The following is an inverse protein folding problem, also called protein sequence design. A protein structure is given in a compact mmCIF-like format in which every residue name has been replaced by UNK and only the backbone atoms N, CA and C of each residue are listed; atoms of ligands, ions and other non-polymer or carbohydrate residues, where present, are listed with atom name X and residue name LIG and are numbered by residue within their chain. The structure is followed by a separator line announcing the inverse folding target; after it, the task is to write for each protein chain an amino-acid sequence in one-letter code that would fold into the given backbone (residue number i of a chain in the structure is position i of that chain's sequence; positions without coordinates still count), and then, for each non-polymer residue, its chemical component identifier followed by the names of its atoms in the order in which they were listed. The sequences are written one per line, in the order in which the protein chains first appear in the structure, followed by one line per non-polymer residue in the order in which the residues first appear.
data_IF_039963440995
#
_entry.id   IF_039963440995
#
_cell.length_a   1.000
_cell.length_b   1.000
_cell.length_c   1.000
_cell.angle_alpha   90.00
_cell.angle_beta   90.00
_cell.angle_gamma   90.00
#
_symmetry.space_group_name_H-M   'P 1'
#
loop_
_entity.id
_entity.type
_entity.pdbx_description
1 polymer ?
#
# COMPACT_ATOMS: atom_id res chain seq x y z
N UNK A 1 30.00 0.90 2.28
CA UNK A 1 29.54 1.67 4.17
C UNK A 1 28.21 1.60 3.90
N UNK A 2 27.53 0.55 4.51
CA UNK A 2 26.26 0.19 4.20
C UNK A 2 25.54 1.06 4.75
N UNK A 3 24.47 1.77 3.88
CA UNK A 3 23.20 2.58 4.14
C UNK A 3 22.52 2.23 5.34
N UNK A 4 22.34 0.75 5.74
CA UNK A 4 21.93 -0.17 6.73
C UNK A 4 22.62 0.36 8.43
N UNK A 5 23.77 0.82 8.08
CA UNK A 5 24.48 0.93 9.48
C UNK A 5 24.23 2.95 9.81
N UNK A 6 23.74 3.33 8.87
CA UNK A 6 23.05 4.82 9.45
C UNK A 6 21.74 4.67 10.04
N UNK A 7 20.78 3.74 9.39
CA UNK A 7 19.63 4.21 10.33
C UNK A 7 19.54 2.82 11.50
N UNK A 8 20.37 1.80 11.97
CA UNK A 8 20.83 1.26 13.45
C UNK A 8 21.70 2.74 14.15
N UNK A 9 22.09 3.31 13.70
CA UNK A 9 22.51 4.55 14.32
C UNK A 9 21.27 5.65 14.52
N UNK A 10 20.96 6.25 13.75
CA UNK A 10 19.39 6.85 14.24
C UNK A 10 18.29 6.39 15.08
N UNK A 11 17.96 5.18 15.00
CA UNK A 11 17.77 4.54 16.02
C UNK A 11 17.70 4.32 17.21
N UNK A 12 19.04 4.08 17.36
CA UNK A 12 19.98 4.33 19.05
C UNK A 12 20.36 5.53 19.42
N UNK A 13 19.75 6.88 18.86
CA UNK A 13 19.57 8.30 19.08
C UNK A 13 18.53 8.88 19.39
N UNK A 14 17.12 7.99 19.15
CA UNK A 14 16.02 7.79 19.41
C UNK A 14 15.76 7.11 20.58
N UNK A 15 16.23 6.47 21.27
CA UNK A 15 16.03 5.33 22.70
C UNK A 15 16.78 6.47 23.47
N UNK A 16 18.06 7.00 23.77
CA UNK A 16 18.25 7.90 24.61
C UNK A 16 18.06 9.01 25.01
N UNK A 17 16.94 9.52 24.19
CA UNK A 17 16.11 10.73 24.47
C UNK A 17 14.99 10.38 25.90
N UNK A 18 14.68 9.07 26.20
CA UNK A 18 13.53 9.35 27.28
C UNK A 18 14.23 8.98 28.35
N UNK A 19 15.36 8.93 28.73
CA UNK A 19 15.82 9.23 29.63
C UNK A 19 16.83 10.36 30.28
N UNK A 20 15.94 11.43 30.51
CA UNK A 20 16.48 12.82 30.74
C UNK A 20 15.53 13.81 31.02
N UNK A 21 14.70 13.75 32.31
CA UNK A 21 13.75 14.55 32.14
C UNK A 21 13.01 14.47 33.69
N UNK A 22 13.67 14.10 34.93
CA UNK A 22 13.03 13.72 36.11
C UNK A 22 13.90 15.06 37.57
N UNK A 23 13.41 16.04 37.43
CA UNK A 23 13.74 16.95 38.49
C UNK A 23 13.21 17.81 38.21
N UNK A 24 12.03 18.36 39.45
CA UNK A 24 11.44 19.53 39.73
C UNK A 24 10.32 19.19 40.97
N UNK A 25 10.07 19.52 41.79
CA UNK A 25 9.42 19.95 43.03
C UNK A 25 8.01 20.39 42.84
N UNK A 26 6.83 19.46 43.45
CA UNK A 26 6.03 20.48 44.48
C UNK A 26 4.35 20.87 43.72
N UNK A 27 3.50 19.84 44.79
CA UNK A 27 2.05 20.36 45.09
C UNK A 27 1.21 20.64 43.99
N UNK A 28 0.10 20.72 43.52
CA UNK A 28 -0.92 20.54 44.75
C UNK A 28 -2.59 19.36 44.08
N UNK A 29 -2.89 19.28 44.85
CA UNK A 29 -4.30 18.21 44.22
C UNK A 29 -5.67 18.77 43.66
N UNK A 30 -6.11 17.77 43.10
CA UNK A 30 -7.37 17.65 42.50
C UNK A 30 -7.99 17.50 41.55
N UNK A 31 -8.17 16.24 40.87
CA UNK A 31 -9.51 16.61 39.69
C UNK A 31 -9.58 15.50 38.38
N UNK A 32 -10.44 14.14 38.67
CA UNK A 32 -10.89 13.47 37.58
C UNK A 32 -9.92 13.17 36.31
N UNK A 33 -9.73 11.48 36.34
CA UNK A 33 -9.41 11.21 34.81
C UNK A 33 -10.96 10.92 33.99
N UNK A 34 -10.46 11.42 32.73
CA UNK A 34 -10.99 10.04 31.61
C UNK A 34 -9.50 9.50 31.41
N UNK A 35 -9.70 8.79 30.86
CA UNK A 35 -10.17 7.79 30.13
C UNK A 35 -9.79 7.46 28.66
N UNK A 36 -8.62 6.73 28.30
CA UNK A 36 -8.61 6.39 27.04
C UNK A 36 -8.37 7.07 25.56
N UNK A 37 -7.47 7.00 24.70
CA UNK A 37 -7.35 7.60 23.09
C UNK A 37 -6.04 6.56 22.78
N UNK A 38 -5.83 5.76 22.88
CA UNK A 38 -4.51 5.43 21.93
C UNK A 38 -4.87 5.38 20.60
N UNK A 39 -4.19 5.21 19.80
CA UNK A 39 -4.21 4.96 18.45
C UNK A 39 -4.20 5.55 17.25
N UNK A 40 -4.29 6.87 16.65
CA UNK A 40 -4.42 7.28 15.65
C UNK A 40 -2.99 7.74 14.56
N UNK A 41 -1.57 7.70 15.65
CA UNK A 41 -0.61 8.73 14.64
C UNK A 41 0.35 7.85 13.77
N UNK A 42 0.12 6.33 13.77
CA UNK A 42 0.77 5.80 13.42
C UNK A 42 0.68 5.22 12.03
N UNK A 43 -0.86 4.86 11.60
CA UNK A 43 -0.79 5.11 10.23
C UNK A 43 -0.93 5.89 9.47
N UNK A 44 -1.41 7.42 10.23
CA UNK A 44 -1.37 8.55 9.21
C UNK A 44 0.27 8.85 9.27
N UNK A 45 1.19 8.74 9.85
CA UNK A 45 2.53 8.60 10.10
C UNK A 45 3.05 7.87 8.76
N UNK A 46 2.65 6.51 8.82
CA UNK A 46 3.24 5.64 8.28
C UNK A 46 3.01 6.16 6.72
N UNK A 47 1.37 6.28 6.05
CA UNK A 47 0.64 6.80 4.91
C UNK A 47 1.87 8.37 4.37
N UNK A 48 1.89 9.31 5.37
CA UNK A 48 2.60 10.16 5.02
C UNK A 48 4.63 9.72 4.88
N UNK A 49 5.14 8.78 5.54
CA UNK A 49 6.31 8.36 5.03
C UNK A 49 6.63 7.37 4.17
N UNK A 50 5.54 6.51 3.95
CA UNK A 50 5.56 5.48 2.68
C UNK A 50 4.49 6.67 1.25
N UNK A 51 4.29 7.70 1.34
CA UNK A 51 4.04 8.36 0.54
C UNK A 51 5.36 9.58 -0.19
N UNK A 52 5.70 9.87 1.08
CA UNK A 52 7.43 10.68 0.91
C UNK A 52 8.64 9.50 -0.03
N UNK A 53 8.25 8.31 0.96
CA UNK A 53 9.01 7.58 -0.04
C UNK A 53 8.92 7.19 -1.19
N UNK A 54 7.45 7.05 -1.66
CA UNK A 54 6.97 6.97 -2.80
C UNK A 54 7.65 8.09 -3.91
N UNK A 55 7.53 9.16 -3.58
CA UNK A 55 7.80 10.14 -3.97
C UNK A 55 9.71 10.47 -4.76
N UNK A 56 10.19 9.72 -3.62
CA UNK A 56 11.61 9.56 -4.07
C UNK A 56 12.00 8.72 -4.77
N UNK A 57 11.16 7.80 -4.93
CA UNK A 57 11.26 6.75 -5.26
C UNK A 57 10.31 6.19 -7.02
N UNK A 58 9.72 7.60 -7.52
CA UNK A 58 9.03 8.11 -8.27
C UNK A 58 9.91 7.90 -10.16
N UNK A 59 11.37 8.19 -9.63
CA UNK A 59 11.98 8.08 -10.29
C UNK A 59 12.68 6.36 -10.96
N UNK A 60 12.88 6.09 -9.98
CA UNK A 60 12.57 4.54 -10.02
C UNK A 60 11.58 3.35 -10.56
N UNK A 61 10.34 3.76 -9.95
CA UNK A 61 8.94 3.23 -10.30
C UNK A 61 8.59 3.99 -11.76
N UNK A 62 8.95 3.47 -12.69
CA UNK A 62 8.66 3.82 -13.81
C UNK A 62 8.94 2.52 -14.63
N UNK A 63 9.60 1.54 -14.14
CA UNK A 63 9.34 0.15 -14.87
C UNK A 63 8.13 -0.20 -15.34
N UNK A 64 8.17 -1.05 -16.80
CA UNK A 64 7.20 -1.41 -17.17
C UNK A 64 6.32 -3.04 -16.50
N UNK A 65 6.82 -3.23 -15.77
CA UNK A 65 6.88 -4.48 -14.57
C UNK A 65 5.88 -3.68 -13.78
N UNK A 66 6.53 -2.60 -12.69
CA UNK A 66 5.25 -1.80 -12.09
C UNK A 66 4.40 -1.49 -12.38
N UNK A 67 4.26 -0.96 -13.47
CA UNK A 67 2.94 -0.54 -14.48
C UNK A 67 1.66 -1.58 -14.30
N UNK A 68 2.50 -2.52 -15.35
CA UNK A 68 1.62 -4.39 -15.47
C UNK A 68 1.24 -4.45 -13.97
N UNK A 69 2.01 -4.37 -13.02
CA UNK A 69 1.76 -5.04 -11.71
C UNK A 69 1.04 -4.28 -11.18
N UNK A 70 0.83 -3.35 -11.23
CA UNK A 70 -0.20 -2.03 -10.22
C UNK A 70 -1.69 -2.51 -10.75
N UNK A 71 -1.78 -2.39 -12.77
CA UNK A 71 -2.86 -2.66 -12.80
C UNK A 71 -3.65 -4.10 -13.04
N UNK A 72 -2.61 -4.76 -12.61
CA UNK A 72 -3.07 -6.11 -12.53
C UNK A 72 -3.39 -6.74 -10.92
N UNK A 73 -3.03 -5.59 -9.79
CA UNK A 73 -3.41 -5.65 -8.27
C UNK A 73 -4.43 -4.77 -8.38
N UNK A 74 -5.05 -3.65 -9.23
CA UNK A 74 -5.85 -3.00 -9.48
C UNK A 74 -7.31 -3.57 -9.77
N UNK A 75 -7.10 -4.76 -10.85
CA UNK A 75 -8.16 -5.51 -11.41
C UNK A 75 -8.27 -6.69 -10.49
N UNK A 76 -7.38 -7.04 -10.14
CA UNK A 76 -7.24 -8.35 -8.47
C UNK A 76 -8.58 -7.79 -7.56
N UNK A 77 -7.97 -6.58 -6.96
CA UNK A 77 -8.88 -5.88 -6.13
C UNK A 77 -10.20 -5.91 -6.28
N UNK A 78 -10.67 -5.27 -7.42
CA UNK A 78 -12.14 -4.75 -8.04
C UNK A 78 -12.31 -6.44 -8.03
N UNK A 79 -11.63 -7.37 -8.54
CA UNK A 79 -12.76 -8.46 -9.07
C UNK A 79 -12.55 -9.85 -7.45
N UNK A 80 -12.74 -9.20 -6.35
CA UNK A 80 -12.44 -9.79 -4.93
C UNK A 80 -13.53 -10.64 -4.65
N UNK A 81 -14.97 -9.74 -5.08
CA UNK A 81 -15.75 -10.47 -4.61
C UNK A 81 -16.03 -11.63 -6.13
N UNK A 82 -15.99 -11.88 -7.14
CA UNK A 82 -15.50 -12.45 -8.59
C UNK A 82 -16.19 -12.05 -9.46
N UNK A 83 -17.05 -10.77 -9.09
CA UNK A 83 -17.55 -10.02 -10.13
C UNK A 83 -16.67 -8.87 -10.68
N UNK A 84 -17.22 -7.71 -11.71
CA UNK A 84 -16.52 -6.12 -11.91
C UNK A 84 -17.39 -5.88 -12.55
N UNK A 85 -18.22 -4.99 -11.41
CA UNK A 85 -18.94 -4.36 -12.13
C UNK A 85 -18.67 -3.12 -13.17
N UNK A 86 -19.60 -2.41 -14.30
CA UNK A 86 -19.11 -1.24 -14.66
C UNK A 86 -18.62 -0.06 -14.01
N UNK A 87 -19.90 -0.02 -12.75
CA UNK A 87 -19.45 1.56 -11.94
C UNK A 87 -18.67 1.07 -10.93
N UNK A 88 -17.81 -0.10 -10.46
CA UNK A 88 -16.81 -0.18 -9.88
C UNK A 88 -15.15 0.15 -10.65
N UNK A 89 -15.61 -0.62 -12.38
CA UNK A 89 -14.58 -0.53 -13.27
C UNK A 89 -14.27 0.86 -13.21
N UNK A 90 -15.07 2.00 -13.15
CA UNK A 90 -15.16 3.45 -13.69
C UNK A 90 -14.35 3.95 -12.27
N UNK A 91 -14.45 3.43 -11.02
CA UNK A 91 -14.37 3.62 -9.46
C UNK A 91 -12.44 3.35 -9.54
N UNK A 92 -12.43 2.43 -9.59
CA UNK A 92 -10.82 2.13 -9.71
C UNK A 92 -10.16 2.63 -10.62
N UNK A 93 -10.42 2.84 -11.90
CA UNK A 93 -9.77 3.98 -12.60
C UNK A 93 -9.53 5.33 -12.18
N UNK A 94 -10.68 5.64 -12.03
CA UNK A 94 -10.28 6.95 -11.44
C UNK A 94 -9.46 7.04 -10.66
N UNK A 95 -9.37 5.88 -9.61
CA UNK A 95 -8.31 5.81 -8.69
C UNK A 95 -7.24 5.82 -8.63
N UNK A 96 -6.76 4.93 -9.69
CA UNK A 96 -5.73 4.86 -10.34
C UNK A 96 -5.01 6.46 -11.20
N UNK A 97 -5.70 7.09 -12.01
CA UNK A 97 -5.52 8.18 -12.25
C UNK A 97 -5.14 9.66 -11.56
N UNK A 98 -5.67 9.10 -10.77
CA UNK A 98 -5.61 10.25 -8.84
C UNK A 98 -4.27 9.55 -8.54
N UNK A 99 -3.84 8.62 -8.68
CA UNK A 99 -2.35 8.56 -7.78
C UNK A 99 -1.00 8.97 -8.56
N UNK A 100 -0.29 9.45 -8.24
CA UNK A 100 0.73 10.57 -8.71
C UNK A 100 1.92 9.37 -8.88
N UNK A 101 2.21 8.70 -8.62
CA UNK A 101 2.88 7.55 -9.11
C UNK A 101 2.70 6.89 -9.87
N UNK A 102 1.33 6.46 -10.71
CA UNK A 102 1.01 6.00 -11.53
C UNK A 102 0.98 7.46 -12.72
N UNK A 103 1.27 8.05 -12.34
CA UNK A 103 0.72 9.65 -13.78
C UNK A 103 1.80 9.90 -14.14
N UNK A 104 3.10 9.12 -13.98
CA UNK A 104 4.62 8.65 -14.75
C UNK A 104 3.95 8.04 -15.98
N UNK A 105 3.21 7.62 -16.33
CA UNK A 105 2.70 6.87 -17.21
C UNK A 105 1.33 7.13 -17.65
N UNK A 106 1.11 7.10 -19.18
CA UNK A 106 -0.02 7.80 -19.81
C UNK A 106 -1.01 6.89 -19.48
N UNK A 107 -2.09 7.69 -19.36
CA UNK A 107 -3.49 6.97 -18.47
C UNK A 107 -4.30 6.55 -19.72
N UNK A 108 -4.30 6.46 -21.02
CA UNK A 108 -4.78 5.75 -22.08
C UNK A 108 -3.89 4.11 -21.84
N UNK A 109 -2.10 4.03 -21.32
CA UNK A 109 -2.34 2.75 -21.15
C UNK A 109 -2.60 1.89 -20.25
N UNK A 110 -2.82 2.87 -18.68
CA UNK A 110 -3.52 2.21 -17.87
C UNK A 110 -4.71 1.73 -18.09
N UNK A 111 -5.50 2.41 -18.66
CA UNK A 111 -7.16 2.24 -18.93
C UNK A 111 -6.69 1.27 -19.46
N UNK A 112 -6.36 1.04 -20.89
CA UNK A 112 -5.78 -0.24 -21.50
C UNK A 112 -5.57 -1.75 -20.68
N UNK A 113 -4.79 -1.26 -19.61
CA UNK A 113 -3.91 -2.78 -19.39
C UNK A 113 -4.79 -3.19 -18.12
N UNK A 114 -5.87 -2.40 -17.07
CA UNK A 114 -6.18 -2.05 -16.28
C UNK A 114 -7.65 -3.41 -17.09
N UNK A 115 -8.10 -2.63 -17.83
CA UNK A 115 -9.86 -3.39 -18.68
C UNK A 115 -9.08 -4.68 -18.96
N UNK A 116 -8.10 -4.79 -19.76
CA UNK A 116 -7.71 -6.09 -20.54
C UNK A 116 -7.84 -7.49 -19.10
N UNK A 117 -6.88 -6.51 -18.17
CA UNK A 117 -7.32 -7.66 -16.60
C UNK A 117 -8.48 -7.81 -16.26
N UNK A 118 -9.18 -6.79 -16.32
CA UNK A 118 -10.84 -6.99 -15.52
C UNK A 118 -11.45 -7.99 -16.72
N UNK A 119 -11.03 -7.83 -18.23
CA UNK A 119 -11.83 -8.82 -18.89
C UNK A 119 -11.55 -10.08 -18.86
N UNK A 120 -10.09 -10.58 -18.39
CA UNK A 120 -9.54 -11.64 -18.25
C UNK A 120 -10.05 -12.35 -16.80
N UNK A 121 -10.38 -11.38 -16.18
CA UNK A 121 -11.38 -12.19 -14.58
C UNK A 121 -11.96 -12.14 -15.24
N UNK A 122 -13.49 -11.41 -15.69
CA UNK A 122 -14.68 -11.39 -16.45
C UNK A 122 -14.85 -13.23 -17.46
N UNK A 123 -13.98 -13.15 -17.91
CA UNK A 123 -14.00 -14.40 -18.85
C UNK A 123 -13.51 -15.88 -18.20
N UNK A 124 -13.08 -15.68 -17.34
CA UNK A 124 -12.28 -17.15 -16.64
C UNK A 124 -11.64 -16.41 -15.17
N UNK A 125 -11.98 -16.04 -14.08
CA UNK A 125 -11.67 -15.76 -12.56
C UNK A 125 -10.65 -16.43 -12.42
N UNK A 126 -10.84 -18.10 -12.58
CA UNK A 126 -9.45 -18.70 -11.87
C UNK A 126 -8.13 -18.45 -12.82
N UNK A 127 -8.71 -18.47 -13.83
CA UNK A 127 -7.11 -18.32 -14.50
C UNK A 127 -6.70 -16.45 -14.73
N UNK A 128 -8.08 -15.99 -14.75
CA UNK A 128 -7.66 -14.12 -14.76
C UNK A 128 -6.75 -13.72 -13.66
N UNK A 129 -7.08 -14.28 -12.41
CA UNK A 129 -6.39 -14.40 -10.88
C UNK A 129 -4.78 -14.70 -11.20
N UNK A 130 -4.91 -16.34 -11.60
CA UNK A 130 -3.67 -16.53 -11.62
C UNK A 130 -2.56 -16.02 -12.57
N UNK A 131 -3.00 -15.45 -13.95
CA UNK A 131 -2.49 -14.24 -14.83
C UNK A 131 -2.05 -12.98 -14.23
N UNK A 132 -3.26 -12.56 -13.60
CA UNK A 132 -2.87 -11.02 -12.48
C UNK A 132 -1.50 -11.48 -11.44
N UNK A 133 -2.02 -12.65 -10.52
CA UNK A 133 -0.85 -12.84 -9.56
C UNK A 133 0.56 -13.05 -10.28
N UNK A 134 0.47 -13.76 -11.42
CA UNK A 134 2.28 -13.99 -12.08
C UNK A 134 2.45 -12.73 -12.54
N UNK A 135 1.74 -10.91 -13.22
CA UNK A 135 2.05 -9.99 -13.05
C UNK A 135 2.52 -9.60 -12.18
N UNK A 136 2.19 -9.61 -11.09
CA UNK A 136 2.36 -9.03 -9.77
C UNK A 136 3.75 -9.34 -9.23
N UNK A 137 4.18 -11.15 -9.16
CA UNK A 137 5.34 -11.60 -8.44
C UNK A 137 5.99 -10.93 -9.58
N UNK A 138 6.21 -10.50 -10.97
CA UNK A 138 7.25 -9.88 -11.71
C UNK A 138 8.09 -8.57 -11.45
N UNK A 139 6.90 -7.93 -10.31
CA UNK A 139 7.01 -6.75 -9.56
C UNK A 139 8.67 -7.10 -8.47
N UNK A 140 7.76 -8.23 -7.97
CA UNK A 140 8.96 -9.04 -6.34
C UNK A 140 10.05 -8.72 -7.18
N UNK A 141 10.79 -8.82 -8.50
CA UNK A 141 11.83 -8.28 -8.66
C UNK A 141 12.76 -7.31 -7.49
N UNK A 142 12.09 -5.95 -8.16
CA UNK A 142 12.08 -5.14 -6.87
C UNK A 142 11.74 -4.72 -5.90
N UNK A 143 12.47 -4.78 -4.67
CA UNK A 143 11.49 -4.29 -2.98
C UNK A 143 10.42 -3.18 -3.06
N UNK A 144 10.79 -2.28 -3.57
CA UNK A 144 10.53 -0.89 -3.98
C UNK A 144 9.40 -1.39 -4.45
N UNK A 145 9.05 -1.47 -5.95
CA UNK A 145 8.10 -1.46 -6.46
C UNK A 145 6.94 -2.58 -5.99
N UNK A 146 7.27 -3.58 -5.15
CA UNK A 146 6.75 -4.48 -4.88
C UNK A 146 6.00 -4.08 -3.74
N UNK A 147 6.58 -3.08 -2.81
CA UNK A 147 5.88 -2.12 -1.60
C UNK A 147 4.83 -1.59 -2.35
N UNK A 148 5.25 -0.78 -3.49
CA UNK A 148 4.20 0.67 -4.25
C UNK A 148 3.20 -0.09 -4.35
N UNK A 149 3.37 -1.37 -4.94
CA UNK A 149 2.26 -2.36 -5.64
C UNK A 149 0.88 -2.27 -4.57
N UNK A 150 1.26 -3.16 -3.62
CA UNK A 150 1.01 -3.78 -2.33
C UNK A 150 0.44 -1.96 -1.77
N UNK A 151 0.59 -1.15 -1.46
CA UNK A 151 0.32 0.30 -1.04
C UNK A 151 -0.75 0.72 -2.01
N UNK A 152 -0.75 0.61 -3.40
CA UNK A 152 -1.76 1.02 -4.34
C UNK A 152 -3.01 0.36 -4.18
N UNK A 153 -2.65 -1.01 -3.84
CA UNK A 153 -3.89 -1.94 -3.94
C UNK A 153 -4.32 -1.55 -2.43
N UNK A 154 -3.51 -1.19 -1.37
CA UNK A 154 -4.78 -0.89 0.10
C UNK A 154 -5.45 0.47 -0.46
N UNK A 155 -4.80 1.46 -0.81
CA UNK A 155 -5.47 2.69 -1.34
C UNK A 155 -6.47 2.90 -2.03
N UNK A 156 -6.78 1.57 -3.11
CA UNK A 156 -7.92 0.88 -3.80
C UNK A 156 -9.26 0.68 -3.06
N UNK A 157 -8.58 -0.62 -2.38
CA UNK A 157 -9.49 -1.20 -1.35
C UNK A 157 -10.35 -0.35 -0.47
N UNK A 158 -9.43 0.44 0.03
CA UNK A 158 -9.78 1.42 1.43
C UNK A 158 -10.48 2.52 0.65
N UNK A 159 -10.68 2.73 -0.84
CA UNK A 159 -11.57 3.93 -1.25
C UNK A 159 -12.86 4.27 -0.83
N UNK A 160 -13.40 3.53 -0.48
CA UNK A 160 -14.53 3.46 0.14
C UNK A 160 -14.87 3.64 1.75
N UNK A 161 -13.89 3.48 2.41
CA UNK A 161 -13.61 3.63 3.99
C UNK A 161 -13.38 2.77 4.70
N UNK A 162 -13.74 1.11 3.95
CA UNK A 162 -13.54 -0.03 4.55
C UNK A 162 -12.98 -0.77 3.43
N UNK A 163 -12.30 -1.91 3.95
CA UNK A 163 -11.51 -3.29 3.19
C UNK A 163 -12.41 -4.54 3.77
N UNK A 164 -13.02 -4.84 2.41
CA UNK A 164 -13.81 -6.31 2.72
C UNK A 164 -12.81 -7.18 2.91
N UNK A 165 -13.09 -8.36 3.82
CA UNK A 165 -12.59 -9.74 4.27
C UNK A 165 -11.72 -10.40 2.65
N UNK A 166 -12.50 -10.18 1.59
CA UNK A 166 -12.30 -11.13 0.08
C UNK A 166 -11.05 -9.94 -0.65
N UNK A 167 -11.25 -8.54 -0.70
CA UNK A 167 -9.86 -7.61 -0.92
C UNK A 167 -8.93 -7.48 -0.10
N UNK A 168 -9.11 -7.95 1.61
CA UNK A 168 -7.60 -8.29 2.54
C UNK A 168 -7.22 -9.82 2.08
N UNK A 169 -8.04 -10.96 1.86
CA UNK A 169 -7.49 -11.98 0.98
C UNK A 169 -6.57 -11.29 0.20
N UNK A 170 -7.13 -11.01 -1.27
CA UNK A 170 -6.29 -10.57 -2.27
C UNK A 170 -5.19 -10.16 -2.08
N UNK A 171 -5.13 -9.20 -1.19
CA UNK A 171 -4.11 -8.08 -0.66
C UNK A 171 -2.97 -8.98 0.11
N UNK A 172 -3.45 -9.99 1.21
CA UNK A 172 -2.77 -10.92 1.53
C UNK A 172 -1.78 -11.84 0.30
N UNK A 173 -2.32 -12.34 -0.29
CA UNK A 173 -2.01 -12.98 -1.61
C UNK A 173 -1.19 -12.13 -2.33
N UNK A 174 -1.18 -11.29 -2.59
CA UNK A 174 -0.17 -9.88 -3.72
C UNK A 174 0.76 -9.88 -2.75
N UNK A 175 0.77 -9.92 -1.04
CA UNK A 175 2.03 -10.16 -0.24
C UNK A 175 2.99 -11.06 -0.61
N UNK A 176 2.34 -12.71 -0.76
CA UNK A 176 2.72 -13.38 -0.78
C UNK A 176 3.96 -13.65 -1.89
N UNK A 177 2.92 -13.49 -3.23
CA UNK A 177 3.77 -13.25 -4.52
C UNK A 177 4.44 -12.13 -4.94
N UNK A 178 4.64 -11.37 -4.04
CA UNK A 178 5.93 -9.95 -4.13
C UNK A 178 6.64 -10.52 -3.05
N UNK A 179 6.58 -11.29 -1.77
CA UNK A 179 7.84 -11.55 -1.24
C UNK A 179 7.51 -10.66 -0.32
N UNK A 180 6.41 -9.45 0.47
CA UNK A 180 6.40 -8.43 1.58
C UNK A 180 5.49 -9.12 2.13
N UNK A 181 6.11 -8.68 3.64
CA UNK A 181 5.32 -9.15 4.26
C UNK A 181 3.86 -8.33 4.88
N UNK A 182 3.22 -9.02 5.38
CA UNK A 182 1.56 -7.81 5.24
C UNK A 182 1.25 -7.01 6.62
N UNK A 183 2.43 -7.90 7.86
CA UNK A 183 2.77 -7.23 8.88
C UNK A 183 2.67 -5.82 8.41
N UNK A 184 3.81 -5.74 7.42
CA UNK A 184 3.95 -3.70 7.29
C UNK A 184 2.79 -2.72 6.78
N UNK A 185 1.35 -3.85 6.23
CA UNK A 185 0.36 -3.30 5.99
C UNK A 185 -0.84 -3.55 7.31
N UNK A 186 -0.38 -3.88 8.22
CA UNK A 186 -1.69 -4.38 9.15
C UNK A 186 -2.87 -5.31 8.56
N UNK A 187 -2.09 -6.40 7.77
CA UNK A 187 -2.57 -7.60 7.44
C UNK A 187 -2.51 -9.00 7.96
#
# INVERSE_FOLDING_TARGET
MAMWDRIKEQAKGLQQQSQGAGQTSGGTAGGRQPGAGAGGGSKEKLVGLLKSQLGSLKTELKSGAYRDASMAMCALVAAADGSVDPAERQHVESLILQNDVLQNFPPEQLRQRFNKHVDQLMFNFPQGRADALQEIAKAAKKPVEAKAVVQTGFVIAGADGYIAPAEAQVLREACTALGVSPQEFGL
#
